data_IF_288998121614
#
_entry.id   IF_288998121614
#
_cell.length_a   1.000
_cell.length_b   1.000
_cell.length_c   1.000
_cell.angle_alpha   90.00
_cell.angle_beta   90.00
_cell.angle_gamma   90.00
#
_symmetry.space_group_name_H-M   'P 1'
#
loop_
_entity.id
_entity.type
_entity.pdbx_description
1 polymer ?
#
# COMPACT_ATOMS: atom_id res chain seq x y z
N UNK A 1 11.12 -4.24 -21.59
CA UNK A 1 10.96 -5.22 -20.22
C UNK A 1 10.09 -6.45 -20.96
N UNK A 2 10.69 -7.40 -20.43
CA UNK A 2 10.31 -8.78 -20.67
C UNK A 2 9.37 -9.32 -19.66
N UNK A 3 8.13 -9.21 -20.16
CA UNK A 3 6.86 -10.34 -19.89
C UNK A 3 6.54 -11.68 -19.71
N UNK A 4 7.31 -12.24 -18.42
CA UNK A 4 7.22 -13.62 -18.66
C UNK A 4 5.94 -13.97 -17.76
N UNK A 5 5.50 -15.20 -17.82
CA UNK A 5 3.85 -15.23 -16.56
C UNK A 5 4.55 -16.59 -15.50
N UNK A 6 4.40 -15.36 -13.94
CA UNK A 6 4.95 -15.91 -13.17
C UNK A 6 4.09 -17.13 -12.42
N UNK A 7 4.24 -18.19 -12.57
CA UNK A 7 4.22 -18.85 -11.86
C UNK A 7 3.92 -19.77 -10.66
N UNK A 8 3.40 -19.66 -9.58
CA UNK A 8 3.21 -20.03 -8.30
C UNK A 8 3.48 -21.15 -8.22
N UNK A 9 4.76 -21.47 -7.22
CA UNK A 9 5.29 -22.86 -7.09
C UNK A 9 5.09 -23.68 -5.80
N UNK A 10 4.52 -24.19 -5.02
CA UNK A 10 4.49 -25.28 -3.76
C UNK A 10 6.04 -25.48 -3.40
N UNK A 11 6.07 -25.36 -3.41
CA UNK A 11 8.05 -25.29 -2.37
C UNK A 11 8.04 -25.45 -0.49
N UNK A 12 8.52 -26.62 -0.39
CA UNK A 12 9.03 -27.31 0.87
C UNK A 12 9.96 -26.05 1.50
N UNK A 13 9.26 -25.57 2.70
CA UNK A 13 10.73 -24.60 3.43
C UNK A 13 11.69 -24.52 3.40
N UNK A 14 11.80 -23.54 3.09
CA UNK A 14 11.72 -22.15 3.69
C UNK A 14 10.73 -21.26 2.71
N UNK A 15 10.23 -21.87 1.90
CA UNK A 15 9.05 -21.20 0.84
C UNK A 15 9.79 -20.32 0.20
N UNK A 16 10.65 -20.39 -0.36
CA UNK A 16 10.91 -18.93 -1.49
C UNK A 16 12.01 -19.96 -2.44
N UNK A 17 12.20 -19.05 -3.64
CA UNK A 17 13.06 -19.61 -4.81
C UNK A 17 13.13 -18.34 -5.59
N UNK A 18 13.80 -18.83 -6.33
CA UNK A 18 14.37 -18.03 -7.57
C UNK A 18 13.81 -18.10 -9.07
N UNK A 19 12.73 -17.20 -9.60
CA UNK A 19 12.54 -17.54 -11.12
C UNK A 19 12.92 -16.72 -11.80
N UNK A 20 13.63 -16.46 -12.61
CA UNK A 20 14.40 -15.57 -13.68
C UNK A 20 15.04 -14.34 -13.14
N UNK A 21 15.19 -14.67 -12.15
CA UNK A 21 16.32 -13.89 -11.47
C UNK A 21 15.72 -12.63 -10.16
N UNK A 22 14.39 -13.08 -10.12
CA UNK A 22 13.62 -12.85 -8.75
C UNK A 22 13.11 -13.59 -7.66
N UNK A 23 13.23 -12.81 -6.82
CA UNK A 23 13.00 -14.14 -5.39
C UNK A 23 11.60 -13.43 -5.45
N UNK A 24 10.75 -15.09 -4.99
CA UNK A 24 9.70 -15.24 -5.03
C UNK A 24 9.46 -16.01 -3.66
N UNK A 25 8.10 -15.67 -3.33
CA UNK A 25 8.01 -16.17 -1.88
C UNK A 25 6.39 -17.05 -1.98
N UNK A 26 6.63 -18.47 -1.52
CA UNK A 26 4.90 -18.50 -1.22
C UNK A 26 4.34 -18.57 -0.22
N UNK A 27 3.19 -18.57 0.03
CA UNK A 27 2.59 -18.35 1.15
C UNK A 27 1.07 -18.84 1.14
N UNK A 28 0.85 -20.02 2.07
CA UNK A 28 -0.29 -21.27 1.85
C UNK A 28 -1.04 -20.66 3.30
N UNK A 29 -2.02 -20.20 3.23
CA UNK A 29 -3.12 -19.91 4.69
C UNK A 29 -3.81 -21.07 4.48
N UNK A 30 -3.98 -21.88 5.78
CA UNK A 30 -5.21 -22.37 5.98
C UNK A 30 -6.11 -21.66 6.28
N UNK A 31 -7.35 -22.28 5.71
CA UNK A 31 -9.12 -21.61 5.96
C UNK A 31 -9.38 -22.49 7.56
N UNK A 32 -9.28 -21.45 7.83
CA UNK A 32 -10.07 -22.09 9.65
C UNK A 32 -11.04 -21.34 9.94
N UNK A 33 -12.07 -22.16 10.74
CA UNK A 33 -13.90 -22.19 10.74
C UNK A 33 -13.80 -21.08 11.92
N UNK A 34 -13.04 -21.18 12.45
CA UNK A 34 -13.50 -19.67 13.96
C UNK A 34 -12.39 -18.19 12.61
N UNK A 35 -12.28 -17.25 13.99
CA UNK A 35 -11.85 -16.28 13.44
C UNK A 35 -10.07 -16.24 13.53
N UNK A 36 -9.62 -15.94 12.87
CA UNK A 36 -7.66 -16.25 12.72
C UNK A 36 -7.29 -14.85 12.67
N UNK A 37 -5.56 -14.86 12.72
CA UNK A 37 -4.99 -13.66 12.85
C UNK A 37 -3.63 -13.82 11.92
N UNK A 38 -3.90 -13.48 11.08
CA UNK A 38 -2.40 -13.46 9.84
C UNK A 38 -1.34 -12.10 10.09
N UNK A 39 -0.72 -12.17 10.46
CA UNK A 39 0.17 -11.24 11.36
C UNK A 39 1.63 -11.46 10.21
N UNK A 40 2.26 -10.14 9.96
CA UNK A 40 3.81 -10.31 9.10
C UNK A 40 4.64 -9.30 9.13
N UNK A 41 6.32 -9.19 9.16
CA UNK A 41 6.54 -7.78 9.19
C UNK A 41 6.89 -8.83 7.76
N UNK A 42 7.50 -7.42 7.02
CA UNK A 42 8.51 -7.32 5.35
C UNK A 42 9.13 -5.77 5.64
N UNK A 43 10.68 -6.24 5.66
CA UNK A 43 11.38 -5.38 5.85
C UNK A 43 13.00 -5.53 4.46
N UNK A 44 12.45 -4.21 3.71
CA UNK A 44 13.53 -4.18 2.06
C UNK A 44 14.17 -3.04 2.28
N UNK A 45 15.90 -3.34 1.99
CA UNK A 45 16.68 -2.42 2.25
C UNK A 45 17.18 -2.46 0.61
N UNK A 46 16.59 -1.02 -0.13
CA UNK A 46 16.72 -0.67 -1.50
C UNK A 46 18.59 -0.22 -1.62
N UNK A 47 19.34 -0.75 -1.98
CA UNK A 47 20.70 -0.07 -2.30
C UNK A 47 20.58 0.80 -3.12
N UNK A 48 21.47 1.41 -3.34
CA UNK A 48 22.16 2.30 -4.04
C UNK A 48 21.62 2.10 -5.17
N UNK A 49 21.04 3.00 -6.14
CA UNK A 49 20.35 3.04 -7.70
C UNK A 49 19.59 1.91 -8.27
N UNK A 50 19.11 1.09 -6.88
CA UNK A 50 18.43 0.02 -7.25
C UNK A 50 16.93 0.05 -7.17
N UNK A 51 16.27 -0.67 -8.37
CA UNK A 51 15.01 -0.64 -8.11
C UNK A 51 13.96 -2.02 -7.49
N UNK A 52 13.19 -2.11 -6.25
CA UNK A 52 12.34 -3.03 -6.40
C UNK A 52 10.87 -3.04 -6.29
N UNK A 53 10.31 -3.24 -6.80
CA UNK A 53 8.73 -3.88 -6.66
C UNK A 53 8.26 -4.84 -6.16
N UNK A 54 7.36 -4.41 -4.73
CA UNK A 54 6.83 -5.89 -3.95
C UNK A 54 5.90 -5.79 -4.30
N UNK A 55 4.97 -6.52 -5.16
CA UNK A 55 3.33 -6.65 -5.22
C UNK A 55 2.90 -7.82 -4.31
N UNK A 56 1.70 -7.48 -3.60
CA UNK A 56 0.77 -8.33 -3.32
C UNK A 56 -0.39 -7.91 -3.45
N UNK A 57 -1.56 -9.20 -3.77
CA UNK A 57 -2.94 -9.35 -3.72
C UNK A 57 -3.51 -10.49 -2.58
N UNK A 58 -3.66 -9.99 -1.75
CA UNK A 58 -4.39 -10.63 -0.37
C UNK A 58 -6.28 -10.94 -0.59
N UNK A 59 -6.10 -11.96 -0.90
CA UNK A 59 -7.98 -12.11 -0.95
C UNK A 59 -8.29 -13.23 -0.02
N UNK A 60 -7.94 -12.97 1.20
CA UNK A 60 -8.45 -13.55 2.28
C UNK A 60 -9.63 -14.17 3.22
N UNK A 61 -9.99 -15.07 3.54
CA UNK A 61 -11.56 -15.31 3.71
C UNK A 61 -11.78 -13.97 5.35
N UNK A 62 -13.33 -14.12 4.79
CA UNK A 62 -13.60 -12.79 5.88
C UNK A 62 -13.68 -13.27 7.75
N UNK A 63 -13.11 -14.42 8.01
CA UNK A 63 -12.98 -14.36 9.24
C UNK A 63 -11.29 -13.96 9.50
N UNK A 64 -10.32 -13.59 8.94
CA UNK A 64 -9.24 -13.64 8.71
C UNK A 64 -8.93 -11.72 9.28
N UNK A 65 -8.03 -11.48 10.47
CA UNK A 65 -7.45 -10.32 10.83
C UNK A 65 -6.37 -10.10 9.95
N UNK A 66 -6.07 -9.72 9.13
CA UNK A 66 -4.83 -9.28 8.09
C UNK A 66 -4.11 -8.35 8.64
N UNK A 67 -3.18 -8.29 9.94
CA UNK A 67 -2.60 -7.20 10.31
C UNK A 67 -0.76 -7.21 10.01
N UNK A 68 -0.12 -6.52 8.77
CA UNK A 68 1.09 -6.69 8.25
C UNK A 68 1.50 -5.38 8.06
N UNK A 69 3.01 -5.30 8.99
CA UNK A 69 4.06 -4.00 8.89
C UNK A 69 4.48 -4.31 7.78
N UNK A 70 4.96 -3.51 6.83
CA UNK A 70 6.01 -3.73 5.73
C UNK A 70 6.90 -2.02 6.28
N UNK A 71 8.08 -2.24 5.64
CA UNK A 71 8.83 -1.29 5.45
C UNK A 71 10.14 -1.33 4.53
N UNK A 72 10.47 -0.37 3.93
CA UNK A 72 11.36 -0.33 2.99
C UNK A 72 12.57 1.11 3.23
N UNK A 73 13.82 0.95 3.12
CA UNK A 73 14.57 1.96 3.19
C UNK A 73 15.44 1.97 1.91
N UNK A 74 15.35 3.17 1.62
CA UNK A 74 16.20 3.56 -0.13
C UNK A 74 17.54 4.67 -0.14
N UNK A 75 18.57 4.04 -0.08
CA UNK A 75 19.89 4.81 -0.50
C UNK A 75 19.37 5.66 -1.53
N UNK A 76 20.29 6.37 -1.90
CA UNK A 76 21.09 7.09 -3.03
C UNK A 76 20.43 6.66 -3.99
N UNK A 77 19.56 7.17 -5.13
CA UNK A 77 18.83 7.26 -6.51
C UNK A 77 17.81 6.06 -6.23
N UNK A 78 17.81 5.52 -5.32
CA UNK A 78 17.23 4.23 -4.92
C UNK A 78 15.41 4.03 -5.44
N UNK A 79 14.93 2.86 -5.91
CA UNK A 79 13.53 3.65 -6.10
C UNK A 79 12.80 1.99 -5.19
N UNK A 80 11.76 2.37 -4.65
CA UNK A 80 10.96 1.12 -3.52
C UNK A 80 9.56 1.55 -3.97
N UNK A 81 8.63 -0.12 -4.40
CA UNK A 81 6.78 0.46 -5.16
C UNK A 81 6.84 -0.55 -4.67
N UNK A 82 5.67 -0.25 -3.76
CA UNK A 82 4.50 -0.90 -3.09
C UNK A 82 3.01 -0.92 -4.01
N UNK A 83 3.10 -2.47 -4.35
CA UNK A 83 1.87 -2.08 -4.99
C UNK A 83 0.50 -3.42 -4.33
N UNK A 84 -0.27 -2.97 -3.63
CA UNK A 84 -1.01 -3.52 -2.55
C UNK A 84 -2.68 -3.76 -3.29
N UNK A 85 -2.78 -4.63 -3.22
CA UNK A 85 -4.51 -5.46 -3.54
C UNK A 85 -4.66 -6.20 -1.70
N UNK A 86 -5.86 -5.26 -1.33
CA UNK A 86 -6.43 -5.81 -0.36
C UNK A 86 -8.05 -6.06 -1.00
N UNK A 87 -8.40 -7.13 -0.92
CA UNK A 87 -9.37 -7.55 -1.12
C UNK A 87 -10.51 -8.51 -0.21
N UNK A 88 -9.97 -9.42 0.58
CA UNK A 88 -10.63 -9.88 1.42
C UNK A 88 -10.61 -9.83 3.07
N UNK A 89 -10.20 -10.70 4.06
CA UNK A 89 -10.00 -10.16 5.34
C UNK A 89 -11.63 -9.58 6.16
N UNK A 90 -11.64 -10.19 7.14
CA UNK A 90 -12.63 -9.32 8.55
C UNK A 90 -12.07 -7.87 8.67
N UNK A 91 -10.77 -7.70 8.56
CA UNK A 91 -10.22 -6.67 9.19
C UNK A 91 -8.69 -6.85 8.49
N UNK A 92 -8.33 -5.78 7.50
CA UNK A 92 -6.90 -5.22 7.16
C UNK A 92 -6.73 -4.59 7.76
N UNK A 93 -5.36 -3.83 8.37
CA UNK A 93 -4.70 -2.91 9.08
C UNK A 93 -2.98 -3.25 8.20
N UNK A 94 -2.92 -2.46 7.20
CA UNK A 94 -1.46 -2.15 6.02
C UNK A 94 -0.97 -0.92 6.03
N UNK A 95 -0.14 -0.37 6.46
CA UNK A 95 0.64 0.89 6.07
C UNK A 95 1.91 0.85 6.04
N UNK A 96 2.53 0.29 4.02
CA UNK A 96 4.15 0.25 3.69
C UNK A 96 4.29 1.61 4.28
N UNK A 97 5.24 1.39 4.76
CA UNK A 97 6.53 2.48 4.52
C UNK A 97 7.56 2.62 4.51
N UNK A 98 8.19 3.89 3.43
CA UNK A 98 9.33 3.94 2.38
C UNK A 98 10.51 5.16 3.55
N UNK A 99 11.21 5.03 3.49
CA UNK A 99 12.45 5.55 4.32
C UNK A 99 13.29 6.14 3.01
N UNK A 100 13.06 7.31 2.53
CA UNK A 100 14.12 7.78 1.59
C UNK A 100 15.32 8.43 2.31
N UNK A 101 16.25 7.89 2.15
CA UNK A 101 17.55 7.92 2.87
C UNK A 101 18.55 8.95 2.46
N UNK A 102 18.61 8.39 0.85
CA UNK A 102 19.78 8.67 0.23
C UNK A 102 19.04 9.99 -0.59
N UNK A 103 19.94 10.87 -1.07
CA UNK A 103 19.52 11.84 -2.21
C UNK A 103 19.12 11.00 -3.83
N UNK A 104 18.04 11.76 -4.23
CA UNK A 104 16.91 11.49 -5.16
C UNK A 104 16.56 10.31 -5.42
N UNK A 105 16.67 9.67 -4.11
CA UNK A 105 15.45 8.38 -3.63
C UNK A 105 14.32 8.36 -3.87
N UNK A 106 13.72 7.58 -4.32
CA UNK A 106 11.94 7.46 -4.88
C UNK A 106 11.01 6.52 -4.01
N UNK A 107 9.76 6.81 -3.32
CA UNK A 107 8.74 6.07 -3.22
C UNK A 107 7.48 5.84 -3.73
N UNK A 108 6.92 4.86 -4.03
CA UNK A 108 6.09 4.99 -4.95
C UNK A 108 4.98 3.69 -4.03
N UNK A 109 3.37 4.06 -3.45
CA UNK A 109 2.61 3.74 -3.49
C UNK A 109 1.51 3.48 -3.89
N UNK A 110 0.79 2.68 -4.54
CA UNK A 110 -0.27 1.84 -4.98
C UNK A 110 -0.93 1.30 -4.16
N UNK A 111 -2.20 1.36 -3.97
CA UNK A 111 -3.04 0.45 -2.49
C UNK A 111 -4.24 0.40 -3.53
N UNK A 112 -4.76 -0.80 -3.57
CA UNK A 112 -6.18 -1.25 -3.96
C UNK A 112 -6.95 -1.78 -2.86
N UNK A 113 -8.12 -1.21 -2.50
CA UNK A 113 -8.90 -1.25 -1.57
C UNK A 113 -10.25 -1.64 -1.89
N UNK A 114 -10.75 -2.97 -1.40
CA UNK A 114 -12.58 -3.44 -1.28
C UNK A 114 -13.13 -4.26 -0.57
N UNK A 115 -14.12 -3.06 0.50
CA UNK A 115 -14.46 -3.66 1.51
C UNK A 115 -16.03 -4.06 1.44
N UNK A 116 -16.57 -5.50 1.55
CA UNK A 116 -17.83 -5.83 1.59
C UNK A 116 -18.52 -5.82 2.64
N UNK A 117 -19.77 -6.10 2.71
CA UNK A 117 -19.81 -6.70 4.03
C UNK A 117 -19.40 -7.32 5.33
N UNK A 118 -19.74 -6.40 6.48
CA UNK A 118 -18.70 -6.94 7.64
C UNK A 118 -17.14 -7.09 7.78
N UNK A 119 -16.68 -6.48 6.35
CA UNK A 119 -15.29 -6.06 6.28
C UNK A 119 -14.73 -4.78 6.66
N UNK A 120 -13.84 -4.05 6.88
CA UNK A 120 -12.99 -3.33 7.32
C UNK A 120 -11.41 -3.34 6.74
N UNK A 121 -11.17 -2.50 5.35
CA UNK A 121 -9.90 -2.25 4.83
C UNK A 121 -9.72 -0.99 5.02
N UNK A 122 -8.35 -0.92 6.26
CA UNK A 122 -7.76 -0.15 7.01
C UNK A 122 -6.61 0.12 6.43
N UNK A 123 -6.00 0.81 5.39
CA UNK A 123 -4.74 0.75 4.78
C UNK A 123 -4.43 2.05 3.84
N UNK A 124 -3.24 2.63 3.94
CA UNK A 124 -2.71 3.76 3.74
C UNK A 124 -1.25 3.14 3.12
N UNK A 125 -0.58 4.65 3.30
CA UNK A 125 1.16 4.33 2.97
C UNK A 125 1.76 5.60 4.23
N UNK A 126 3.40 5.12 4.13
CA UNK A 126 3.87 6.27 5.41
C UNK A 126 5.48 6.69 3.93
N UNK A 127 5.58 7.82 3.81
CA UNK A 127 6.66 8.58 3.05
C UNK A 127 7.00 9.25 3.83
N UNK A 128 8.51 9.03 4.50
CA UNK A 128 9.71 9.63 4.92
C UNK A 128 10.90 10.24 4.37
N UNK A 129 10.84 11.39 4.06
CA UNK A 129 12.25 12.24 3.13
C UNK A 129 12.92 12.59 4.49
N UNK A 130 14.42 12.05 4.01
CA UNK A 130 15.14 12.51 4.88
C UNK A 130 16.49 12.85 4.34
N UNK A 131 16.48 13.00 3.08
CA UNK A 131 17.57 13.22 2.08
C UNK A 131 17.07 14.05 1.28
N UNK A 132 18.10 15.01 0.53
CA UNK A 132 17.54 15.67 -0.68
C UNK A 132 17.47 15.93 -1.97
N UNK A 133 16.66 16.37 -2.63
CA UNK A 133 15.73 16.04 -4.03
C UNK A 133 15.16 14.55 -4.06
N UNK A 134 14.46 14.11 -3.04
CA UNK A 134 13.50 12.94 -2.92
C UNK A 134 12.23 12.81 -3.64
N UNK A 135 11.41 11.76 -4.02
CA UNK A 135 10.34 12.29 -4.23
C UNK A 135 9.42 11.22 -4.13
N UNK A 136 8.34 11.58 -3.90
CA UNK A 136 7.33 9.94 -3.19
C UNK A 136 5.95 10.11 -3.94
N UNK A 137 5.11 9.35 -4.43
CA UNK A 137 4.10 9.15 -4.73
C UNK A 137 2.72 7.77 -4.40
N UNK A 138 2.00 8.72 -3.41
CA UNK A 138 0.85 7.73 -2.90
C UNK A 138 -0.58 8.11 -3.78
N UNK A 139 -0.95 6.94 -4.44
CA UNK A 139 -2.14 6.25 -4.79
C UNK A 139 -2.98 5.30 -4.46
N UNK A 140 -3.92 5.83 -3.54
CA UNK A 140 -4.91 5.18 -2.72
C UNK A 140 -6.33 5.07 -3.62
N UNK A 141 -6.80 3.80 -3.56
CA UNK A 141 -8.04 3.37 -4.17
C UNK A 141 -9.09 2.96 -3.64
N UNK A 142 -10.18 3.33 -3.72
CA UNK A 142 -11.25 2.00 -2.62
C UNK A 142 -12.54 1.87 -2.91
N UNK A 143 -13.37 0.79 -2.90
CA UNK A 143 -14.38 1.05 -2.93
C UNK A 143 -15.05 0.00 -1.46
N UNK A 144 -16.10 0.57 -1.21
CA UNK A 144 -17.41 0.17 -0.69
C UNK A 144 -18.56 -0.33 -0.75
N UNK A 145 -18.62 -1.78 -0.37
CA UNK A 145 -20.43 -2.07 -0.88
C UNK A 145 -21.25 -2.83 0.78
N UNK A 146 -22.14 -2.86 0.89
CA UNK A 146 -22.86 -3.65 1.42
C UNK A 146 -23.25 -3.03 3.12
N UNK A 147 -22.34 -2.10 3.33
CA UNK A 147 -21.97 -1.35 5.06
C UNK A 147 -20.74 -1.86 5.00
N UNK A 148 -19.82 -2.34 3.54
CA UNK A 148 -18.36 -2.31 3.96
C UNK A 148 -18.01 -1.24 4.71
N UNK A 149 -16.65 -1.05 4.92
CA UNK A 149 -15.70 0.11 5.24
C UNK A 149 -14.14 0.16 5.09
N UNK A 150 -14.13 1.24 4.19
CA UNK A 150 -12.24 1.50 3.76
C UNK A 150 -11.76 2.83 4.63
N UNK A 151 -11.09 2.33 5.07
CA UNK A 151 -10.06 3.95 5.22
C UNK A 151 -8.29 3.79 5.20
N UNK A 152 -8.40 4.82 4.97
CA UNK A 152 -7.11 5.57 4.05
C UNK A 152 -6.23 6.24 5.89
N UNK A 153 -5.19 5.79 5.76
CA UNK A 153 -3.98 6.50 7.01
C UNK A 153 -2.63 6.71 5.95
N UNK A 154 -2.53 7.81 5.84
CA UNK A 154 -1.24 8.58 5.86
C UNK A 154 -0.73 9.32 6.14
N UNK A 155 0.66 8.92 6.09
CA UNK A 155 2.10 9.79 6.51
C UNK A 155 3.11 10.22 5.43
N UNK A 156 3.30 11.78 5.22
CA UNK A 156 4.34 11.83 4.48
C UNK A 156 4.75 12.76 5.59
N UNK A 157 6.46 13.16 6.26
CA UNK A 157 6.92 13.20 6.72
C UNK A 157 8.22 13.89 5.77
N UNK A 158 8.37 14.93 5.77
CA UNK A 158 9.80 16.01 5.25
C UNK A 158 10.64 16.23 6.41
N UNK A 159 11.85 15.71 6.50
CA UNK A 159 12.53 16.05 7.42
C UNK A 159 13.37 17.58 7.14
N UNK A 160 14.22 18.27 8.09
CA UNK A 160 14.85 19.18 8.13
C UNK A 160 16.15 18.88 7.01
N UNK A 161 16.43 19.31 6.28
CA UNK A 161 17.77 19.10 5.09
C UNK A 161 17.21 18.67 4.28
N UNK A 162 15.78 18.12 4.14
CA UNK A 162 15.58 17.43 2.74
C UNK A 162 14.66 18.53 1.95
N UNK A 163 15.41 18.95 1.39
CA UNK A 163 15.51 20.34 0.08
C UNK A 163 15.06 19.96 -1.01
N UNK A 164 14.20 20.13 -2.13
CA UNK A 164 14.01 19.88 -3.53
C UNK A 164 12.87 18.65 -3.21
N UNK A 165 12.86 18.62 -2.26
CA UNK A 165 11.62 16.84 -2.18
C UNK A 165 10.66 17.11 -2.60
N UNK A 166 9.59 15.97 -3.10
CA UNK A 166 8.09 16.34 -3.76
C UNK A 166 7.27 15.18 -3.49
N UNK A 167 6.53 15.00 -3.00
CA UNK A 167 5.32 14.33 -2.64
C UNK A 167 3.98 14.75 -3.16
N UNK A 168 3.66 13.69 -3.93
CA UNK A 168 1.72 13.76 -4.41
C UNK A 168 1.62 12.63 -3.45
N UNK A 169 -0.01 12.92 -3.06
CA UNK A 169 -0.91 11.85 -2.38
C UNK A 169 -2.43 12.26 -3.00
N UNK A 170 -2.82 11.18 -3.75
CA UNK A 170 -4.17 11.01 -4.63
C UNK A 170 -5.44 10.13 -3.77
N UNK A 171 -6.08 9.70 -3.24
CA UNK A 171 -7.02 9.09 -2.49
C UNK A 171 -8.33 9.17 -2.97
N UNK A 172 -8.36 8.08 -4.17
CA UNK A 172 -10.26 7.74 -4.77
C UNK A 172 -10.71 6.90 -3.68
N UNK A 173 -12.03 7.36 -2.84
CA UNK A 173 -13.02 6.28 -2.83
C UNK A 173 -14.37 6.28 -3.63
N UNK A 174 -14.93 5.23 -3.74
CA UNK A 174 -16.14 4.92 -3.88
C UNK A 174 -17.05 4.40 -3.51
N UNK A 175 -18.45 4.82 -2.89
CA UNK A 175 -19.00 4.11 -2.12
C UNK A 175 -20.15 3.81 -3.17
N UNK A 176 -20.44 2.44 -3.18
CA UNK A 176 -21.36 1.75 -4.65
C UNK A 176 -23.04 2.03 -3.50
N UNK A 177 -22.92 2.09 -2.15
CA UNK A 177 -24.62 2.47 -1.59
C UNK A 177 -24.54 3.13 -0.27
N UNK A 178 -25.42 3.35 0.30
CA UNK A 178 -25.58 4.30 1.72
C UNK A 178 -25.27 4.20 2.56
N UNK A 179 -25.26 2.68 3.02
CA UNK A 179 -24.76 2.02 4.44
C UNK A 179 -23.66 2.13 4.25
N UNK A 180 -21.95 1.99 3.00
CA UNK A 180 -21.05 1.65 3.29
C UNK A 180 -20.10 3.10 3.64
N UNK A 181 -18.75 2.99 4.12
CA UNK A 181 -18.30 4.17 4.73
C UNK A 181 -16.81 4.26 4.07
N UNK A 182 -16.49 5.31 3.69
CA UNK A 182 -14.82 5.51 3.52
C UNK A 182 -14.78 6.80 4.57
N UNK A 183 -13.41 6.60 5.42
CA UNK A 183 -12.30 7.35 6.12
C UNK A 183 -10.90 7.70 5.49
N UNK A 184 -10.70 9.36 5.53
CA UNK A 184 -9.27 9.33 5.06
C UNK A 184 -9.25 10.00 6.47
N UNK A 185 -7.39 9.84 6.87
CA UNK A 185 -6.55 9.95 7.62
C UNK A 185 -5.17 10.65 7.52
N UNK A 186 -5.62 12.07 6.76
CA UNK A 186 -4.00 12.45 6.11
C UNK A 186 -3.37 12.67 7.81
N UNK A 187 -1.96 12.82 7.62
CA UNK A 187 -0.92 13.54 8.75
C UNK A 187 0.29 13.72 7.57
N UNK A 188 0.77 14.69 8.05
CA UNK A 188 1.77 15.90 7.08
C UNK A 188 2.74 16.40 8.11
N UNK A 189 3.87 15.75 8.06
CA UNK A 189 4.87 16.63 9.00
C UNK A 189 5.71 17.37 7.90
N UNK A 190 5.88 18.54 7.50
CA UNK A 190 6.92 19.05 7.03
C UNK A 190 7.13 19.72 7.47
N UNK A 191 9.30 19.89 7.33
CA UNK A 191 10.49 20.74 8.57
C UNK A 191 11.20 21.26 7.56
N UNK A 192 10.58 21.12 6.49
CA UNK A 192 11.63 21.82 5.13
C UNK A 192 10.71 23.05 4.52
N UNK A 193 11.43 24.07 4.13
CA UNK A 193 10.16 24.88 3.11
C UNK A 193 10.49 25.14 1.83
N UNK A 194 11.90 24.38 1.52
CA UNK A 194 11.90 24.09 -0.17
C UNK A 194 11.50 22.61 -0.54
N UNK A 195 10.54 22.60 -0.71
CA UNK A 195 9.40 21.63 -0.56
C UNK A 195 8.13 21.66 -2.41
N UNK A 196 8.28 20.95 -2.49
CA UNK A 196 6.46 20.46 -3.33
C UNK A 196 5.79 19.47 -3.28
N UNK A 197 4.40 19.47 -2.15
CA UNK A 197 3.54 18.99 -2.27
C UNK A 197 2.25 18.78 -2.71
N UNK A 198 1.73 17.66 -3.09
CA UNK A 198 0.12 17.81 -3.23
C UNK A 198 -0.33 17.02 -2.81
N UNK A 199 -1.78 17.11 -2.49
CA UNK A 199 -2.87 16.00 -1.84
C UNK A 199 -4.05 16.38 -2.20
N UNK A 200 -4.51 15.25 -2.78
CA UNK A 200 -5.95 15.53 -3.50
C UNK A 200 -6.65 14.44 -2.85
N UNK A 201 -7.61 14.41 -2.15
CA UNK A 201 -9.14 13.29 -1.69
C UNK A 201 -10.61 13.62 -2.55
N UNK A 202 -10.83 12.30 -3.40
CA UNK A 202 -12.28 12.49 -3.50
C UNK A 202 -12.92 11.15 -3.05
N UNK A 203 -13.97 11.05 -2.78
CA UNK A 203 -15.05 10.50 -2.51
C UNK A 203 -15.96 10.87 -3.29
N UNK A 204 -16.54 9.55 -4.00
CA UNK A 204 -17.11 9.51 -4.75
C UNK A 204 -18.84 8.82 -4.73
N UNK A 205 -20.04 8.97 -4.98
CA UNK A 205 -21.36 7.89 -4.64
C UNK A 205 -21.62 7.51 -6.08
N UNK A 206 -22.10 6.15 -6.13
CA UNK A 206 -22.86 6.21 -7.14
C UNK A 206 -24.24 6.33 -7.15
N UNK A 207 -24.76 6.92 -8.14
CA UNK A 207 -26.20 7.32 -8.12
C UNK A 207 -27.26 5.64 -8.29
N UNK A 208 -28.21 5.40 -8.04
CA UNK A 208 -28.93 4.39 -9.02
C UNK A 208 -28.95 4.45 -9.77
N UNK A 209 -29.41 5.51 -10.84
CA UNK A 209 -29.36 5.69 -12.31
C UNK A 209 -28.14 5.37 -12.76
N UNK A 210 -26.97 5.55 -12.32
CA UNK A 210 -25.73 5.47 -12.64
C UNK A 210 -25.29 4.27 -12.82
N UNK A 211 -26.02 3.43 -12.43
CA UNK A 211 -26.02 1.68 -12.21
C UNK A 211 -26.51 0.75 -13.02
N UNK A 212 -27.30 1.08 -14.32
CA UNK A 212 -27.91 0.98 -15.42
C UNK A 212 -27.72 1.03 -16.92
N UNK A 213 -26.35 1.73 -16.61
CA UNK A 213 -25.52 1.96 -18.28
C UNK A 213 -24.26 1.19 -18.08
#
# INVERSE_FOLDING_TARGET
>A
AYRAPVFNLDVEAPDSYLAQGFAVHNCTAPIYKSDSLHSAVVEIVVKKDARVRYTTIQNWSNNVYNLVTKRATCAEGATMEWIDGNIGSKVTMKYPAVYLLGRHARGETLSIAFAGEGQHQDAGAKMVHAAPDTSSSIISKSVARGGGRTSYRGLIQIQEGATGSKSTVRCDALLVDTISRSDTYPYVDVREDDVQMGHEATVSKVSEDQLFY
#
